data_IF_652156236361
#
_entry.id   IF_652156236361
#
_cell.length_a   1.000
_cell.length_b   1.000
_cell.length_c   1.000
_cell.angle_alpha   90.00
_cell.angle_beta   90.00
_cell.angle_gamma   90.00
#
_symmetry.space_group_name_H-M   'P 1'
#
loop_
_entity.id
_entity.type
_entity.pdbx_description
1 polymer ?
#
# COMPACT_ATOMS: atom_id res chain seq x y z
N UNK A 1 12.79 3.34 -5.45
CA UNK A 1 12.79 2.27 -6.84
C UNK A 1 11.50 2.08 -6.50
N UNK A 2 9.94 1.86 -7.41
CA UNK A 2 8.68 1.08 -7.00
C UNK A 2 8.71 -0.35 -6.51
N UNK A 3 8.14 -0.98 -5.99
CA UNK A 3 8.31 -2.49 -5.16
C UNK A 3 6.43 -2.18 -4.96
N UNK A 4 5.70 -3.72 -5.75
CA UNK A 4 4.63 -4.56 -5.64
C UNK A 4 4.56 -5.26 -4.08
N UNK A 5 3.71 -4.77 -3.15
CA UNK A 5 3.43 -5.91 -2.32
C UNK A 5 1.90 -6.59 -3.21
N UNK A 6 2.03 -8.21 -2.52
CA UNK A 6 1.01 -9.01 -2.68
C UNK A 6 0.18 -9.24 -1.99
N UNK A 7 0.62 -9.26 -0.70
CA UNK A 7 -0.12 -9.95 0.43
C UNK A 7 -0.35 -8.55 1.35
N UNK A 8 -1.90 -8.74 2.00
CA UNK A 8 -2.10 -7.59 2.92
C UNK A 8 -1.06 -7.55 4.39
N UNK A 9 -0.89 -8.35 4.80
CA UNK A 9 0.29 -8.86 6.22
C UNK A 9 1.70 -8.10 5.54
N UNK A 10 2.19 -8.29 4.53
CA UNK A 10 3.67 -7.61 4.64
C UNK A 10 3.07 -6.32 4.14
N UNK A 11 2.03 -5.68 3.65
CA UNK A 11 1.63 -4.46 3.47
C UNK A 11 1.57 -3.62 4.96
N UNK A 12 0.84 -4.43 5.93
CA UNK A 12 0.70 -3.66 7.15
C UNK A 12 2.03 -3.66 7.96
N UNK A 13 3.21 -4.45 7.60
CA UNK A 13 4.07 -4.69 7.97
C UNK A 13 5.17 -3.24 7.89
N UNK A 14 5.21 -3.58 6.49
CA UNK A 14 5.91 -2.66 5.80
C UNK A 14 5.54 -1.17 6.27
N UNK A 15 4.02 -0.86 6.41
CA UNK A 15 3.16 0.94 6.61
C UNK A 15 3.71 0.85 8.55
N UNK A 16 4.00 0.03 8.93
CA UNK A 16 4.68 0.15 10.75
C UNK A 16 5.95 0.03 10.86
N UNK A 17 7.07 -0.11 9.71
CA UNK A 17 8.48 0.21 9.97
C UNK A 17 8.63 1.66 10.38
N UNK A 18 10.14 1.66 10.88
CA UNK A 18 10.77 3.19 11.12
C UNK A 18 10.40 4.16 10.41
N UNK A 19 11.12 3.34 8.65
CA UNK A 19 11.11 4.28 7.79
C UNK A 19 10.02 4.32 6.89
N UNK A 20 8.81 4.30 7.00
CA UNK A 20 7.80 4.32 6.65
C UNK A 20 7.46 6.20 7.02
N UNK A 21 7.54 7.04 5.82
CA UNK A 21 7.58 8.12 6.18
C UNK A 21 5.59 8.38 5.73
N UNK A 22 5.39 8.11 4.83
CA UNK A 22 3.72 9.10 4.66
C UNK A 22 2.95 7.50 4.05
N UNK A 23 1.67 7.52 3.53
CA UNK A 23 0.68 6.55 2.56
C UNK A 23 -0.13 7.12 2.32
N UNK A 24 -0.22 6.82 0.34
CA UNK A 24 -0.77 7.35 -0.83
C UNK A 24 -1.95 6.53 -0.80
N UNK A 25 -3.01 6.80 -0.83
CA UNK A 25 -4.29 5.87 -1.07
C UNK A 25 -4.81 6.79 -2.68
N UNK A 26 -4.19 5.72 -3.78
CA UNK A 26 -5.00 5.93 -4.79
C UNK A 26 -5.94 4.75 -5.18
N UNK A 27 -7.12 5.73 -4.95
CA UNK A 27 -8.09 5.28 -6.05
C UNK A 27 -8.50 5.52 -7.52
N UNK A 28 -8.68 4.13 -8.12
CA UNK A 28 -9.34 4.22 -9.45
C UNK A 28 -10.20 3.28 -10.03
N UNK A 29 -10.84 3.51 -10.71
CA UNK A 29 -11.80 2.78 -11.27
C UNK A 29 -12.71 1.73 -10.96
N UNK A 30 -11.42 0.65 -10.83
CA UNK A 30 -11.36 -0.75 -10.69
C UNK A 30 -10.74 -1.13 -9.34
N UNK A 31 -9.90 -0.60 -8.77
CA UNK A 31 -8.49 -0.84 -8.12
C UNK A 31 -8.51 0.28 -7.10
N UNK A 32 -8.09 0.24 -6.04
CA UNK A 32 -7.14 1.10 -4.60
C UNK A 32 -5.95 0.68 -4.63
N UNK A 33 -4.99 1.94 -4.92
CA UNK A 33 -3.80 1.06 -4.39
C UNK A 33 -3.28 2.60 -3.08
N UNK A 34 -2.98 1.33 -2.76
CA UNK A 34 -2.03 1.66 -1.07
C UNK A 34 -0.78 1.92 -1.57
N UNK A 35 -0.42 3.09 -1.30
CA UNK A 35 1.24 3.26 -1.79
C UNK A 35 2.40 3.94 -0.19
N UNK A 36 2.59 3.01 0.06
CA UNK A 36 3.78 3.29 1.23
C UNK A 36 4.95 3.89 0.57
N UNK A 37 5.60 4.94 1.00
CA UNK A 37 6.77 5.54 1.05
C UNK A 37 7.41 4.98 1.94
N UNK A 38 8.65 4.52 1.97
CA UNK A 38 9.36 4.28 2.86
C UNK A 38 11.21 4.90 2.21
N UNK A 39 12.34 4.79 2.85
CA UNK A 39 13.51 5.80 2.70
C UNK A 39 13.89 5.44 0.81
N UNK A 40 14.01 4.02 0.79
CA UNK A 40 14.77 3.97 -0.50
C UNK A 40 13.80 3.47 -1.51
N UNK A 41 12.29 2.77 -1.27
CA UNK A 41 11.61 2.34 -1.88
C UNK A 41 10.11 2.80 -1.80
N UNK A 42 9.27 2.89 -3.21
CA UNK A 42 7.85 3.17 -3.08
C UNK A 42 6.59 1.62 -2.94
N UNK A 43 6.60 1.17 -1.72
CA UNK A 43 5.69 0.06 -1.76
C UNK A 43 4.37 0.20 -2.22
N UNK A 44 3.77 -0.81 -3.09
CA UNK A 44 2.30 -0.40 -3.64
C UNK A 44 1.95 -1.81 -3.39
N UNK A 45 0.71 -1.61 -2.43
CA UNK A 45 -0.45 -2.95 -2.31
C UNK A 45 -1.11 -2.17 -3.82
N UNK A 46 -1.97 -3.54 -4.25
CA UNK A 46 -3.18 -2.99 -5.25
C UNK A 46 -4.26 -4.15 -4.82
N UNK A 47 -5.64 -3.23 -4.35
CA UNK A 47 -6.70 -4.32 -4.07
C UNK A 47 -7.68 -3.97 -5.47
N UNK A 48 -8.70 -4.68 -5.38
CA UNK A 48 -9.35 -4.58 -6.25
C UNK A 48 -11.05 -4.92 -5.95
N UNK A 49 -11.09 -5.68 -4.79
CA UNK A 49 -12.16 -5.43 -4.11
C UNK A 49 -12.26 -4.01 -3.24
N UNK A 50 -13.43 -3.96 -3.05
CA UNK A 50 -13.86 -2.20 -2.38
C UNK A 50 -14.13 -1.91 -1.00
N UNK A 51 -14.64 -3.00 -1.10
CA UNK A 51 -15.04 -3.38 0.78
C UNK A 51 -13.28 -3.87 1.75
N UNK A 52 -13.31 -4.61 0.90
CA UNK A 52 -11.95 -4.76 1.77
C UNK A 52 -10.77 -3.48 1.61
N UNK A 53 -10.97 -3.01 0.71
CA UNK A 53 -10.03 -1.32 0.78
C UNK A 53 -10.59 -0.64 1.03
N UNK A 54 -11.85 -1.01 1.76
CA UNK A 54 -12.72 0.45 2.42
C UNK A 54 -12.32 0.06 4.04
N UNK A 55 -11.86 -1.26 4.36
CA UNK A 55 -11.42 -1.35 5.70
C UNK A 55 -9.93 -1.43 6.03
N UNK A 56 -9.38 -1.47 4.88
CA UNK A 56 -7.63 -1.22 5.53
C UNK A 56 -7.21 0.38 5.42
#
# INVERSE_FOLDING_TARGET
MPHKIKEIKDFLLTARRKDAKSVKIKKNKDKVKFKVRCSGYLYTLVIRDKEKAEKL
#
